data_IF_316524662392
#
_entry.id   IF_316524662392
#
_cell.length_a   1.000
_cell.length_b   1.000
_cell.length_c   1.000
_cell.angle_alpha   90.00
_cell.angle_beta   90.00
_cell.angle_gamma   90.00
#
_symmetry.space_group_name_H-M   'P 1'
#
loop_
_entity.id
_entity.type
_entity.pdbx_description
1 polymer ?
2 non-polymer ?
3 water ?
#
# COMPACT_ATOMS: atom_id res chain seq x y z
N UNK A 2 -14.48 0.39 -5.64
CA UNK A 2 -13.75 1.00 -4.48
C UNK A 2 -12.49 1.60 -5.05
N UNK A 3 -11.83 2.46 -4.29
CA UNK A 3 -10.66 3.20 -4.78
C UNK A 3 -9.43 2.79 -4.03
N UNK A 4 -8.38 2.46 -4.77
CA UNK A 4 -7.12 2.02 -4.19
C UNK A 4 -6.04 3.03 -4.52
N UNK A 5 -5.26 3.42 -3.53
CA UNK A 5 -4.10 4.27 -3.77
C UNK A 5 -2.89 3.36 -3.71
N UNK A 6 -2.10 3.33 -4.80
CA UNK A 6 -0.89 2.53 -4.96
C UNK A 6 0.29 3.50 -4.85
N UNK A 7 1.09 3.33 -3.82
CA UNK A 7 2.25 4.14 -3.51
C UNK A 7 3.44 3.29 -3.81
N UNK A 8 4.12 3.61 -4.88
CA UNK A 8 5.25 2.82 -5.30
C UNK A 8 6.21 3.70 -6.08
N UNK A 9 7.48 3.66 -5.69
CA UNK A 9 8.45 4.51 -6.35
C UNK A 9 9.06 3.91 -7.62
N UNK A 10 8.77 2.64 -7.94
CA UNK A 10 9.14 2.03 -9.23
C UNK A 10 7.93 2.06 -10.12
N UNK A 11 8.06 2.75 -11.26
CA UNK A 11 6.99 2.86 -12.23
C UNK A 11 6.56 1.51 -12.86
N UNK A 12 7.48 0.63 -13.19
CA UNK A 12 7.13 -0.71 -13.69
C UNK A 12 6.27 -1.56 -12.79
N UNK A 13 6.55 -1.59 -11.49
CA UNK A 13 5.73 -2.29 -10.52
C UNK A 13 4.37 -1.60 -10.28
N UNK A 14 4.36 -0.25 -10.16
CA UNK A 14 3.12 0.49 -10.04
C UNK A 14 2.20 0.13 -11.18
N UNK A 15 2.75 0.06 -12.39
CA UNK A 15 1.97 -0.17 -13.59
C UNK A 15 1.35 -1.57 -13.58
N UNK A 16 2.08 -2.57 -13.09
CA UNK A 16 1.54 -3.92 -12.97
C UNK A 16 0.40 -3.98 -11.97
N UNK A 17 0.55 -3.33 -10.80
CA UNK A 17 -0.48 -3.39 -9.82
C UNK A 17 -1.70 -2.62 -10.32
N UNK A 18 -1.47 -1.45 -10.93
CA UNK A 18 -2.56 -0.61 -11.44
C UNK A 18 -3.36 -1.42 -12.46
N UNK A 19 -2.65 -2.07 -13.38
CA UNK A 19 -3.29 -2.90 -14.43
C UNK A 19 -4.18 -3.99 -13.82
N UNK A 20 -3.61 -4.74 -12.87
CA UNK A 20 -4.33 -5.80 -12.21
C UNK A 20 -5.49 -5.31 -11.37
N UNK A 21 -5.30 -4.25 -10.59
CA UNK A 21 -6.43 -3.66 -9.84
C UNK A 21 -7.56 -3.09 -10.73
N UNK A 22 -7.19 -2.48 -11.83
CA UNK A 22 -8.18 -1.96 -12.79
C UNK A 22 -9.02 -3.09 -13.35
N UNK A 23 -8.33 -4.17 -13.70
CA UNK A 23 -8.97 -5.34 -14.27
C UNK A 23 -10.00 -5.96 -13.33
N UNK A 24 -9.80 -5.81 -12.03
CA UNK A 24 -10.80 -6.20 -11.02
C UNK A 24 -11.93 -5.19 -10.74
N UNK A 25 -11.87 -3.99 -11.30
CA UNK A 25 -12.92 -2.99 -11.20
C UNK A 25 -12.73 -1.91 -10.15
N UNK A 26 -11.53 -1.84 -9.59
CA UNK A 26 -11.18 -0.77 -8.69
C UNK A 26 -10.82 0.48 -9.49
N UNK A 27 -11.09 1.64 -8.94
CA UNK A 27 -10.49 2.87 -9.37
C UNK A 27 -9.10 3.03 -8.73
N UNK A 28 -8.10 3.33 -9.53
CA UNK A 28 -6.71 3.43 -9.07
C UNK A 28 -6.19 4.91 -9.12
N UNK A 29 -5.63 5.38 -8.00
CA UNK A 29 -4.80 6.57 -7.94
C UNK A 29 -3.39 6.11 -7.55
N UNK A 30 -2.38 6.79 -8.07
CA UNK A 30 -1.01 6.41 -7.84
C UNK A 30 -0.23 7.57 -7.20
N UNK A 31 0.79 7.21 -6.43
CA UNK A 31 1.73 8.15 -5.85
C UNK A 31 3.07 7.53 -5.96
N UNK A 32 4.11 8.34 -6.17
CA UNK A 32 5.46 7.81 -6.37
C UNK A 32 6.51 8.19 -5.32
N UNK A 33 6.09 8.92 -4.31
CA UNK A 33 6.91 9.19 -3.15
C UNK A 33 6.00 9.45 -1.96
N UNK A 34 6.59 9.69 -0.80
CA UNK A 34 5.84 9.78 0.43
C UNK A 34 5.03 11.05 0.46
N UNK A 35 5.58 12.12 -0.16
CA UNK A 35 4.81 13.35 -0.24
C UNK A 35 3.56 13.19 -1.08
N UNK A 36 3.69 12.69 -2.30
CA UNK A 36 2.52 12.44 -3.13
C UNK A 36 1.56 11.46 -2.41
N UNK A 37 2.06 10.48 -1.67
CA UNK A 37 1.19 9.54 -0.93
C UNK A 37 0.28 10.22 0.03
N UNK A 38 0.82 11.11 0.85
CA UNK A 38 -0.02 11.85 1.81
C UNK A 38 -0.99 12.81 1.11
N UNK A 39 -0.51 13.45 0.04
CA UNK A 39 -1.35 14.36 -0.73
C UNK A 39 -2.55 13.64 -1.33
N UNK A 40 -2.30 12.48 -1.90
CA UNK A 40 -3.32 11.69 -2.58
C UNK A 40 -4.27 11.10 -1.55
N UNK A 41 -3.71 10.66 -0.43
CA UNK A 41 -4.51 10.17 0.68
C UNK A 41 -5.50 11.22 1.12
N UNK A 42 -5.03 12.45 1.30
CA UNK A 42 -5.92 13.53 1.77
C UNK A 42 -6.96 13.92 0.74
N UNK A 43 -6.56 14.01 -0.52
CA UNK A 43 -7.41 14.54 -1.57
C UNK A 43 -8.40 13.50 -2.11
N UNK A 44 -7.96 12.25 -2.19
CA UNK A 44 -8.74 11.17 -2.81
C UNK A 44 -9.48 10.24 -1.84
N UNK A 45 -9.11 10.21 -0.57
CA UNK A 45 -9.79 9.37 0.42
C UNK A 45 -9.98 7.95 -0.09
N UNK A 46 -8.90 7.29 -0.41
CA UNK A 46 -8.96 5.90 -0.89
C UNK A 46 -9.50 4.97 0.21
N UNK A 47 -10.08 3.89 -0.27
CA UNK A 47 -10.64 2.83 0.57
C UNK A 47 -9.54 1.88 1.10
N UNK A 48 -8.44 1.81 0.38
CA UNK A 48 -7.29 1.04 0.77
C UNK A 48 -6.04 1.62 0.13
N UNK A 49 -4.92 1.45 0.81
CA UNK A 49 -3.63 1.90 0.33
C UNK A 49 -2.66 0.73 0.24
N UNK A 50 -2.02 0.55 -0.92
CA UNK A 50 -0.89 -0.40 -1.10
C UNK A 50 0.35 0.46 -1.03
N UNK A 51 1.23 0.17 -0.07
CA UNK A 51 2.33 1.04 0.25
C UNK A 51 3.62 0.29 0.13
N UNK A 52 4.42 0.70 -0.82
CA UNK A 52 5.74 0.13 -0.72
C UNK A 52 6.58 0.89 0.29
N UNK A 53 7.45 0.17 1.00
CA UNK A 53 8.32 0.79 2.05
C UNK A 53 9.40 1.77 1.48
N UNK A 54 9.80 1.55 0.23
CA UNK A 54 11.03 2.13 -0.27
C UNK A 54 10.84 3.38 -1.11
N UNK A 55 10.67 4.53 -0.44
CA UNK A 55 11.52 5.57 -1.06
C UNK A 55 12.12 6.59 -0.06
N UNK A 56 13.42 6.36 -0.25
CA UNK A 56 14.31 5.83 0.78
C UNK A 56 13.74 5.09 2.00
N UNK A 57 14.69 4.43 2.68
CA UNK A 57 14.41 3.37 3.66
C UNK A 57 13.94 3.95 4.99
N UNK A 58 12.62 3.97 5.23
CA UNK A 58 12.00 4.69 6.39
C UNK A 58 10.77 5.52 6.00
N UNK A 59 10.67 5.88 4.72
CA UNK A 59 9.58 6.77 4.29
C UNK A 59 8.22 6.09 4.21
N UNK A 60 8.17 4.83 3.76
CA UNK A 60 6.94 4.04 3.85
C UNK A 60 6.44 3.90 5.28
N UNK A 61 7.36 3.61 6.20
CA UNK A 61 6.99 3.47 7.59
C UNK A 61 6.44 4.76 8.12
N UNK A 62 7.06 5.88 7.77
CA UNK A 62 6.56 7.22 8.13
C UNK A 62 5.22 7.57 7.51
N UNK A 63 5.05 7.21 6.24
CA UNK A 63 3.74 7.46 5.61
C UNK A 63 2.63 6.76 6.40
N UNK A 64 2.84 5.47 6.70
CA UNK A 64 1.85 4.69 7.41
C UNK A 64 1.60 5.30 8.79
N UNK A 65 2.68 5.60 9.51
CA UNK A 65 2.62 6.33 10.79
C UNK A 65 1.79 7.62 10.72
N UNK A 66 2.02 8.44 9.70
CA UNK A 66 1.27 9.70 9.71
C UNK A 66 -0.17 9.53 9.26
N UNK A 67 -0.46 8.64 8.31
CA UNK A 67 -1.83 8.31 8.00
C UNK A 67 -2.61 7.86 9.23
N UNK A 68 -2.00 7.00 10.04
CA UNK A 68 -2.65 6.47 11.26
C UNK A 68 -2.96 7.50 12.34
N UNK A 69 -2.37 8.68 12.27
CA UNK A 69 -2.79 9.79 13.15
C UNK A 69 -4.27 10.12 12.95
N UNK A 70 -4.75 10.08 11.70
CA UNK A 70 -6.12 10.54 11.39
C UNK A 70 -7.11 9.49 10.90
N UNK A 71 -6.63 8.35 10.39
CA UNK A 71 -7.49 7.44 9.63
C UNK A 71 -7.15 5.98 9.92
N UNK A 72 -8.19 5.17 9.90
CA UNK A 72 -8.12 3.73 10.01
C UNK A 72 -8.15 3.03 8.61
N UNK A 73 -7.95 3.79 7.53
CA UNK A 73 -7.93 3.21 6.18
C UNK A 73 -6.97 2.01 6.15
N UNK A 74 -7.39 0.87 5.62
CA UNK A 74 -6.51 -0.29 5.51
C UNK A 74 -5.24 -0.01 4.73
N UNK A 75 -4.09 -0.46 5.24
CA UNK A 75 -2.82 -0.34 4.56
C UNK A 75 -2.19 -1.70 4.36
N UNK A 76 -1.85 -2.01 3.12
CA UNK A 76 -1.14 -3.24 2.78
C UNK A 76 0.21 -2.77 2.38
N UNK A 77 1.25 -3.20 3.11
CA UNK A 77 2.60 -2.82 2.79
C UNK A 77 3.18 -3.93 1.92
N UNK A 78 3.94 -3.52 0.93
CA UNK A 78 4.59 -4.33 -0.05
C UNK A 78 6.09 -4.00 -0.01
N UNK A 79 6.95 -4.98 -0.03
CA UNK A 79 8.35 -4.69 0.11
C UNK A 79 9.17 -5.90 -0.26
N UNK A 80 10.28 -5.68 -0.93
CA UNK A 80 11.31 -6.70 -1.06
C UNK A 80 11.94 -7.15 0.26
N UNK A 81 11.93 -6.29 1.27
CA UNK A 81 12.46 -6.66 2.59
C UNK A 81 11.49 -7.64 3.26
N UNK A 82 12.06 -8.77 3.66
CA UNK A 82 11.29 -9.95 4.06
C UNK A 82 11.70 -10.53 5.38
N UNK A 83 12.53 -9.80 6.13
CA UNK A 83 12.96 -10.25 7.49
C UNK A 83 11.83 -10.06 8.52
N UNK A 84 11.99 -10.69 9.68
CA UNK A 84 11.02 -10.67 10.78
C UNK A 84 10.88 -9.26 11.28
N UNK A 85 12.01 -8.61 11.48
CA UNK A 85 12.03 -7.22 11.93
C UNK A 85 11.17 -6.35 11.04
N UNK A 86 11.31 -6.55 9.73
CA UNK A 86 10.71 -5.68 8.73
C UNK A 86 9.23 -5.83 8.76
N UNK A 87 8.79 -7.07 8.75
CA UNK A 87 7.33 -7.40 8.80
C UNK A 87 6.74 -6.93 10.09
N UNK A 88 7.40 -7.25 11.20
CA UNK A 88 6.92 -6.86 12.54
C UNK A 88 6.83 -5.35 12.67
N UNK A 89 7.85 -4.63 12.23
CA UNK A 89 7.79 -3.19 12.39
C UNK A 89 6.73 -2.54 11.48
N UNK A 90 6.57 -3.02 10.26
CA UNK A 90 5.53 -2.52 9.38
C UNK A 90 4.16 -2.67 10.01
N UNK A 91 3.88 -3.83 10.58
CA UNK A 91 2.57 -4.08 11.21
C UNK A 91 2.36 -3.27 12.47
N UNK A 92 3.39 -3.17 13.31
CA UNK A 92 3.29 -2.38 14.55
C UNK A 92 3.05 -0.89 14.26
N UNK A 93 3.69 -0.36 13.22
CA UNK A 93 3.46 1.02 12.74
C UNK A 93 2.14 1.26 11.97
N UNK A 94 1.36 0.22 11.72
CA UNK A 94 -0.01 0.42 11.32
C UNK A 94 -0.47 -0.33 10.10
N UNK A 95 0.44 -1.00 9.41
CA UNK A 95 -0.01 -1.83 8.30
C UNK A 95 -0.90 -2.95 8.81
N UNK A 96 -1.91 -3.26 8.00
CA UNK A 96 -2.82 -4.34 8.26
C UNK A 96 -2.34 -5.67 7.73
N UNK A 97 -1.43 -5.59 6.77
CA UNK A 97 -0.84 -6.73 6.11
C UNK A 97 0.47 -6.25 5.53
N UNK A 98 1.33 -7.22 5.21
CA UNK A 98 2.63 -6.97 4.71
C UNK A 98 2.94 -8.15 3.75
N UNK A 99 3.24 -7.86 2.49
CA UNK A 99 3.37 -8.86 1.47
C UNK A 99 4.75 -8.63 0.84
N UNK A 100 5.48 -9.68 0.56
CA UNK A 100 6.83 -9.51 0.01
C UNK A 100 6.88 -9.54 -1.51
N UNK A 101 7.86 -8.85 -2.08
CA UNK A 101 8.06 -8.81 -3.52
C UNK A 101 9.20 -9.75 -3.80
N UNK A 102 9.13 -10.57 -4.85
CA UNK A 102 8.03 -10.53 -5.84
C UNK A 102 6.80 -11.25 -5.30
N UNK A 103 5.64 -10.79 -5.72
CA UNK A 103 4.37 -11.27 -5.18
C UNK A 103 3.58 -11.90 -6.32
N UNK A 104 2.59 -12.66 -5.94
CA UNK A 104 1.65 -13.25 -6.85
C UNK A 104 0.53 -12.21 -7.03
N UNK A 105 0.16 -11.94 -8.28
CA UNK A 105 -0.90 -10.94 -8.55
C UNK A 105 -2.21 -11.45 -7.97
N UNK A 106 -2.48 -12.76 -8.09
CA UNK A 106 -3.71 -13.31 -7.53
C UNK A 106 -3.75 -13.23 -6.00
N UNK A 107 -2.62 -13.46 -5.33
CA UNK A 107 -2.62 -13.37 -3.87
C UNK A 107 -2.85 -11.92 -3.44
N UNK A 108 -2.23 -11.00 -4.14
CA UNK A 108 -2.41 -9.58 -3.83
C UNK A 108 -3.88 -9.20 -3.96
N UNK A 109 -4.51 -9.66 -5.02
CA UNK A 109 -5.94 -9.34 -5.19
C UNK A 109 -6.75 -9.91 -4.02
N UNK A 110 -6.44 -11.15 -3.63
CA UNK A 110 -7.14 -11.85 -2.55
C UNK A 110 -6.94 -11.08 -1.23
N UNK A 111 -5.72 -10.59 -0.99
CA UNK A 111 -5.45 -9.83 0.25
C UNK A 111 -6.12 -8.46 0.29
N UNK A 112 -6.19 -7.78 -0.83
CA UNK A 112 -6.92 -6.51 -0.93
C UNK A 112 -8.41 -6.75 -0.63
N UNK A 113 -8.98 -7.80 -1.24
CA UNK A 113 -10.38 -8.17 -0.99
C UNK A 113 -10.62 -8.45 0.49
N UNK A 114 -9.70 -9.17 1.10
CA UNK A 114 -9.85 -9.59 2.51
C UNK A 114 -9.80 -8.38 3.42
N UNK A 115 -8.89 -7.46 3.12
CA UNK A 115 -8.78 -6.21 3.85
C UNK A 115 -10.04 -5.37 3.73
N UNK A 116 -10.57 -5.25 2.51
CA UNK A 116 -11.77 -4.44 2.29
C UNK A 116 -13.01 -5.05 2.97
N UNK A 117 -13.11 -6.38 2.99
CA UNK A 117 -14.22 -7.10 3.66
C UNK A 117 -14.31 -6.77 5.15
N UNK A 118 -13.15 -6.56 5.77
CA UNK A 118 -13.00 -6.47 7.22
C UNK A 118 -12.87 -5.02 7.73
N UNK A 119 -13.32 -4.08 6.89
CA UNK A 119 -13.06 -2.65 7.10
C UNK A 119 -14.24 -1.76 6.74
#
# INVERSE_FOLDING_TARGET
>A
MKKILIVDDEKPISDIIKFNMTKEGYEVVTAFNGREALEQFEAEQPDIIILDLMLPEIDGLEVAKTIRKTSSVPILMLSAKDSEFDKVIGLELGADDYVTKPFSNRELQARVKALLRRSQ
#
